data_IF_479347907052
#
_entry.id   IF_479347907052
#
_cell.length_a   1.000
_cell.length_b   1.000
_cell.length_c   1.000
_cell.angle_alpha   90.00
_cell.angle_beta   90.00
_cell.angle_gamma   90.00
#
_symmetry.space_group_name_H-M   'P 1'
#
loop_
_entity.id
_entity.type
_entity.pdbx_description
1 polymer ?
#
# COMPACT_ATOMS: atom_id res chain seq x y z
N UNK A 1 16.54 -16.55 4.22
CA UNK A 1 17.20 -15.67 3.89
C UNK A 1 17.93 -14.31 5.01
N UNK A 2 18.87 -14.05 5.44
CA UNK A 2 19.43 -13.18 5.94
C UNK A 2 18.35 -12.04 6.22
N UNK A 3 18.43 -10.86 6.51
CA UNK A 3 17.75 -9.65 6.80
C UNK A 3 18.30 -8.78 5.62
N UNK A 4 19.63 -8.61 6.08
CA UNK A 4 20.96 -8.25 4.98
C UNK A 4 20.52 -8.23 3.21
N UNK A 5 20.54 -9.93 3.05
CA UNK A 5 20.28 -9.95 1.87
C UNK A 5 18.72 -9.79 1.07
N UNK A 6 17.61 -9.88 2.14
CA UNK A 6 16.59 -9.08 1.67
C UNK A 6 16.09 -7.28 1.04
N UNK A 7 17.21 -7.04 2.14
CA UNK A 7 16.75 -5.41 2.02
C UNK A 7 17.68 -5.22 0.48
N UNK A 8 19.12 -6.15 0.14
CA UNK A 8 19.31 -5.75 -1.22
C UNK A 8 18.29 -6.17 -2.17
N UNK A 9 17.82 -7.40 -2.08
CA UNK A 9 17.05 -8.20 -2.95
C UNK A 9 15.81 -7.20 -3.02
N UNK A 10 15.16 -6.25 -2.57
CA UNK A 10 13.92 -5.36 -3.08
C UNK A 10 14.42 -4.39 -3.17
N UNK A 11 15.58 -3.44 -2.93
CA UNK A 11 16.35 -2.60 -2.89
C UNK A 11 16.96 -2.87 -5.15
N UNK A 12 17.32 -3.90 -5.35
CA UNK A 12 17.49 -4.21 -6.47
C UNK A 12 15.92 -4.63 -7.39
N UNK A 13 14.82 -5.02 -6.69
CA UNK A 13 13.81 -5.32 -7.43
C UNK A 13 13.11 -3.46 -7.77
N UNK A 14 13.11 -2.78 -6.51
CA UNK A 14 12.51 -1.41 -6.95
C UNK A 14 13.56 -0.57 -6.21
N UNK A 15 14.58 -0.48 -7.52
CA UNK A 15 15.40 0.65 -7.69
C UNK A 15 15.24 2.17 -7.45
N UNK A 16 13.97 2.58 -7.95
CA UNK A 16 13.19 3.74 -8.01
C UNK A 16 11.97 3.96 -7.66
N UNK A 17 11.46 4.68 -6.71
CA UNK A 17 9.94 4.64 -6.95
C UNK A 17 9.13 5.51 -7.87
N UNK A 18 9.76 6.37 -8.55
CA UNK A 18 9.28 6.84 -9.94
C UNK A 18 9.39 6.12 -11.30
N UNK A 19 8.34 6.25 -12.28
CA UNK A 19 7.83 5.18 -13.47
C UNK A 19 9.18 5.55 -14.64
N UNK A 20 9.15 7.54 -14.54
CA UNK A 20 10.16 7.73 -15.14
C UNK A 20 11.40 7.30 -14.87
N UNK A 21 12.83 7.09 -15.09
CA UNK A 21 13.99 7.50 -14.39
C UNK A 21 13.84 9.26 -14.48
N UNK A 22 13.81 9.62 -13.28
CA UNK A 22 14.20 11.30 -13.40
C UNK A 22 15.65 11.36 -13.36
N UNK A 23 16.43 12.04 -13.98
CA UNK A 23 18.07 11.87 -13.38
C UNK A 23 17.83 12.37 -11.95
N UNK A 24 18.44 11.58 -10.91
CA UNK A 24 19.36 12.06 -9.51
C UNK A 24 20.03 13.23 -9.93
N UNK A 25 19.21 14.34 -10.55
CA UNK A 25 19.81 15.43 -9.85
C UNK A 25 20.31 15.27 -7.83
N UNK A 26 21.91 15.58 -7.62
CA UNK A 26 21.91 14.72 -6.30
C UNK A 26 20.38 15.98 -5.75
N UNK A 27 19.84 15.65 -5.01
CA UNK A 27 18.58 16.60 -4.26
C UNK A 27 19.63 17.03 -3.17
N UNK A 28 21.12 17.18 -2.75
CA UNK A 28 21.28 17.54 -2.02
C UNK A 28 21.34 19.02 -2.68
N UNK A 29 20.61 19.83 -2.07
CA UNK A 29 20.90 21.27 -1.95
C UNK A 29 22.41 21.76 -1.73
N UNK A 30 22.43 22.74 -2.43
CA UNK A 30 24.00 22.76 -2.04
C UNK A 30 25.40 22.02 -2.94
N UNK A 31 25.35 22.38 -4.67
CA UNK A 31 26.52 22.41 -5.14
C UNK A 31 27.66 23.36 -4.52
N UNK A 32 28.89 22.39 -4.06
CA UNK A 32 29.73 23.14 -3.49
C UNK A 32 30.55 23.42 -4.48
N UNK A 33 30.71 22.53 -5.60
CA UNK A 33 32.30 22.21 -6.30
C UNK A 33 31.50 21.96 -8.06
N UNK A 34 32.50 22.89 -8.93
CA UNK A 34 32.39 22.77 -10.31
C UNK A 34 31.94 21.38 -10.53
N UNK A 35 32.93 19.91 -10.17
CA UNK A 35 32.82 18.88 -10.77
C UNK A 35 31.66 18.34 -9.91
N UNK A 36 30.93 18.68 -8.97
CA UNK A 36 29.81 18.17 -8.64
C UNK A 36 28.44 18.61 -10.04
N UNK A 37 28.66 19.53 -10.42
CA UNK A 37 27.52 20.16 -11.95
C UNK A 37 28.57 19.04 -12.59
N UNK A 38 29.38 19.17 -13.14
CA UNK A 38 29.80 18.22 -13.81
C UNK A 38 29.48 17.05 -14.24
N UNK A 39 29.77 16.27 -12.97
CA UNK A 39 29.47 14.50 -13.11
C UNK A 39 27.64 14.67 -12.93
N UNK A 40 26.77 16.28 -12.32
CA UNK A 40 25.39 15.93 -12.67
C UNK A 40 25.15 16.06 -14.09
N UNK A 41 25.36 17.16 -14.89
CA UNK A 41 25.64 16.90 -16.34
C UNK A 41 25.63 15.59 -17.11
N UNK A 42 26.49 15.26 -16.72
CA UNK A 42 27.00 13.83 -17.00
C UNK A 42 25.77 12.82 -17.06
N UNK A 43 25.64 12.65 -16.01
CA UNK A 43 24.82 11.57 -15.69
C UNK A 43 23.56 11.86 -16.03
N UNK A 44 22.91 13.17 -15.96
CA UNK A 44 21.36 13.71 -16.99
C UNK A 44 21.61 13.60 -18.25
N UNK A 45 22.54 13.50 -18.98
CA UNK A 45 22.79 13.49 -20.56
C UNK A 45 22.66 11.86 -20.91
N UNK A 46 23.53 11.00 -19.99
CA UNK A 46 23.87 10.08 -20.59
C UNK A 46 22.29 9.05 -19.91
N UNK A 47 21.80 9.57 -19.33
CA UNK A 47 20.37 9.25 -19.12
C UNK A 47 19.09 9.62 -20.01
N UNK A 48 19.38 10.78 -20.58
CA UNK A 48 18.51 10.92 -21.55
C UNK A 48 18.81 10.30 -23.00
N UNK A 49 20.18 10.48 -22.94
CA UNK A 49 20.40 8.79 -23.96
C UNK A 49 20.17 7.68 -23.99
N UNK A 50 20.16 7.12 -22.60
CA UNK A 50 19.27 5.57 -22.47
C UNK A 50 17.84 5.55 -22.21
N UNK A 51 17.26 6.86 -22.17
CA UNK A 51 15.84 7.10 -22.06
C UNK A 51 15.37 7.03 -23.64
N UNK A 52 16.09 7.84 -24.75
CA UNK A 52 15.74 7.93 -26.09
C UNK A 52 15.82 6.39 -26.36
N UNK A 53 16.85 5.45 -26.26
CA UNK A 53 16.80 4.26 -26.82
C UNK A 53 15.82 3.32 -25.97
N UNK A 54 15.31 3.38 -24.97
CA UNK A 54 14.32 2.39 -24.29
C UNK A 54 12.88 3.07 -24.93
N UNK A 55 12.65 2.41 -25.99
CA UNK A 55 11.24 2.57 -26.78
C UNK A 55 10.41 1.18 -25.76
N UNK A 56 9.82 2.34 -24.90
CA UNK A 56 9.20 1.80 -23.88
C UNK A 56 7.49 1.68 -24.73
N UNK A 57 7.06 0.25 -24.85
CA UNK A 57 5.81 -0.21 -25.48
C UNK A 57 4.75 1.03 -24.37
N UNK A 58 3.91 1.47 -24.46
CA UNK A 58 2.95 1.86 -23.35
C UNK A 58 1.92 0.72 -23.34
N UNK A 59 1.74 0.88 -21.92
CA UNK A 59 1.13 0.23 -21.19
C UNK A 59 -0.66 0.68 -21.58
N UNK A 60 -1.07 -0.72 -22.32
CA UNK A 60 -2.82 -0.55 -22.23
C UNK A 60 -3.65 -0.42 -21.09
N UNK A 61 -4.19 0.75 -20.82
CA UNK A 61 -5.38 1.24 -19.89
C UNK A 61 -6.42 0.54 -21.10
N UNK A 62 -7.80 0.13 -20.29
CA UNK A 62 -9.03 -0.09 -20.48
C UNK A 62 -9.51 1.21 -19.37
N UNK A 63 -10.42 1.88 -19.66
CA UNK A 63 -11.04 2.72 -19.04
C UNK A 63 -12.23 2.32 -19.49
N UNK A 64 -13.10 1.81 -17.81
CA UNK A 64 -14.73 1.56 -17.98
C UNK A 64 -15.54 2.29 -17.34
N UNK A 65 -16.15 3.07 -18.16
CA UNK A 65 -17.26 4.49 -18.42
C UNK A 65 -17.88 3.83 -17.11
N UNK A 66 -18.96 2.81 -18.01
CA UNK A 66 -20.00 2.59 -17.54
C UNK A 66 -20.81 1.88 -16.32
N UNK A 67 -19.43 1.03 -16.01
CA UNK A 67 -19.81 -0.03 -14.77
C UNK A 67 -19.41 0.63 -13.35
N UNK A 68 -18.27 1.21 -13.65
CA UNK A 68 -17.43 1.90 -11.84
C UNK A 68 -16.38 2.60 -12.19
N UNK A 69 -16.37 3.48 -13.52
CA UNK A 69 -15.76 4.69 -13.56
C UNK A 69 -13.91 4.39 -13.18
N UNK A 70 -13.17 3.06 -13.47
CA UNK A 70 -12.34 2.42 -13.07
C UNK A 70 -11.50 2.10 -14.56
N UNK A 71 -10.32 2.39 -14.13
CA UNK A 71 -8.73 2.20 -15.26
C UNK A 71 -8.48 0.88 -14.68
N UNK A 72 -8.48 -0.05 -15.84
CA UNK A 72 -8.41 -1.55 -15.49
C UNK A 72 -7.30 -2.17 -16.51
N UNK A 73 -5.79 -2.44 -16.44
CA UNK A 73 -5.01 -3.32 -17.07
C UNK A 73 -4.99 -4.70 -16.93
N UNK A 74 -5.27 -5.44 -17.40
CA UNK A 74 -5.47 -6.93 -17.68
C UNK A 74 -4.19 -7.63 -17.68
N UNK A 75 -3.45 -7.17 -18.27
CA UNK A 75 -1.92 -8.28 -18.68
C UNK A 75 -0.92 -7.99 -17.46
N UNK A 76 -0.67 -9.37 -17.27
CA UNK A 76 0.47 -9.88 -16.19
C UNK A 76 1.66 -8.96 -16.26
N UNK A 77 1.96 -8.97 -17.09
CA UNK A 77 3.16 -8.24 -17.02
C UNK A 77 3.51 -6.88 -17.02
N UNK A 78 1.85 -5.92 -17.93
CA UNK A 78 1.93 -4.85 -17.71
C UNK A 78 1.72 -4.10 -16.27
N UNK A 79 1.16 -5.29 -16.01
CA UNK A 79 0.67 -5.13 -14.03
C UNK A 79 1.55 -4.69 -13.53
N UNK A 80 2.67 -5.84 -13.97
CA UNK A 80 4.18 -5.77 -13.13
C UNK A 80 4.87 -4.34 -13.08
N UNK A 81 4.69 -3.93 -14.55
CA UNK A 81 5.49 -2.99 -15.51
C UNK A 81 5.05 -2.12 -14.60
N UNK A 82 3.76 -1.56 -14.50
CA UNK A 82 3.16 -0.16 -13.95
C UNK A 82 3.91 -0.42 -12.28
N UNK A 83 3.11 -1.24 -11.58
CA UNK A 83 3.28 -1.37 -10.35
C UNK A 83 5.02 -1.26 -9.90
N UNK A 84 6.18 -2.34 -10.84
CA UNK A 84 7.52 -2.02 -10.09
C UNK A 84 7.98 -0.73 -10.70
N UNK A 85 7.31 0.48 -11.58
CA UNK A 85 7.53 1.68 -11.87
C UNK A 85 7.43 2.43 -10.88
N UNK A 86 7.17 2.61 -10.07
CA UNK A 86 6.74 3.50 -8.64
C UNK A 86 5.48 3.08 -8.30
N UNK A 87 5.21 2.27 -8.27
CA UNK A 87 3.86 1.59 -7.04
C UNK A 87 2.73 2.46 -7.36
N UNK A 88 2.65 2.12 -9.11
CA UNK A 88 1.04 3.03 -9.50
C UNK A 88 -0.56 1.42 -9.50
N UNK A 89 -1.15 1.87 -9.52
CA UNK A 89 -2.93 1.30 -8.83
C UNK A 89 -2.31 0.33 -7.95
N UNK A 90 -3.57 -0.83 -8.02
CA UNK A 90 -3.78 -1.50 -6.98
C UNK A 90 -4.57 -2.72 -7.39
N UNK A 91 -3.68 -3.87 -7.14
CA UNK A 91 -4.42 -5.57 -7.26
C UNK A 91 -5.74 -5.33 -6.87
N UNK A 92 -6.96 -5.76 -7.36
CA UNK A 92 -8.25 -6.05 -6.98
C UNK A 92 -8.30 -7.13 -5.93
N UNK A 93 -7.09 -8.08 -5.98
CA UNK A 93 -7.73 -9.26 -5.63
C UNK A 93 -6.44 -9.45 -4.55
N UNK A 94 -5.11 -8.67 -4.21
CA UNK A 94 -4.62 -8.26 -3.72
C UNK A 94 -3.89 -6.83 -2.91
N UNK A 95 -3.40 -7.38 -1.89
CA UNK A 95 -3.45 -6.30 -1.12
C UNK A 95 -2.94 -5.06 -1.62
N UNK A 96 -1.52 -5.05 -2.86
CA UNK A 96 -1.05 -3.84 -3.14
C UNK A 96 -0.43 -4.19 -4.29
N UNK A 97 0.59 -5.27 -4.22
CA UNK A 97 1.29 -5.84 -5.74
C UNK A 97 0.30 -6.82 -6.16
N UNK A 98 0.44 -6.98 -7.11
CA UNK A 98 -0.34 -7.93 -8.05
C UNK A 98 0.27 -9.21 -8.01
N UNK A 99 -0.31 -10.16 -6.77
CA UNK A 99 0.36 -10.78 -6.52
C UNK A 99 -0.70 -12.40 -6.38
N UNK A 100 -2.16 -12.12 -6.77
CA UNK A 100 -2.70 -13.27 -6.62
C UNK A 100 -2.45 -14.18 -7.43
N UNK A 101 -2.22 -13.81 -8.95
CA UNK A 101 -1.66 -15.15 -9.20
C UNK A 101 -0.86 -16.21 -9.11
N UNK A 102 0.67 -15.44 -8.71
CA UNK A 102 1.84 -16.22 -8.54
C UNK A 102 1.25 -16.73 -7.02
N UNK A 103 0.17 -16.16 -6.05
CA UNK A 103 -0.41 -17.04 -4.81
C UNK A 103 -1.34 -18.24 -5.18
N UNK A 104 -1.67 -18.03 -6.57
CA UNK A 104 -2.77 -19.18 -6.93
C UNK A 104 -2.37 -19.88 -7.55
N UNK A 105 -1.38 -20.04 -8.33
CA UNK A 105 -0.35 -21.02 -8.91
C UNK A 105 -0.09 -22.01 -7.83
N UNK A 106 0.88 -20.92 -6.45
CA UNK A 106 1.39 -21.94 -5.77
C UNK A 106 0.61 -22.67 -4.74
N UNK A 107 -0.78 -21.98 -4.89
CA UNK A 107 -1.49 -22.72 -4.13
C UNK A 107 -1.93 -24.42 -4.67
N UNK A 108 -1.96 -24.23 -6.16
CA UNK A 108 -2.79 -25.21 -6.75
C UNK A 108 -1.76 -26.37 -6.46
N UNK A 109 -0.76 -25.56 -7.59
CA UNK A 109 0.83 -26.94 -7.14
C UNK A 109 0.69 -27.37 -5.87
N UNK A 110 0.50 -27.00 -4.55
CA UNK A 110 0.74 -27.49 -3.02
C UNK A 110 -0.26 -28.62 -3.23
N UNK A 111 -2.05 -28.34 -3.34
CA UNK A 111 -2.91 -29.30 -3.07
C UNK A 111 -2.77 -30.43 -4.08
N UNK A 112 -2.54 -29.77 -5.33
CA UNK A 112 -2.85 -30.94 -6.42
C UNK A 112 -1.39 -31.29 -7.41
N UNK A 113 -0.58 -32.07 -6.34
CA UNK A 113 0.59 -32.39 -6.46
C UNK A 113 0.47 -33.42 -7.86
N UNK A 114 -0.37 -34.21 -8.14
CA UNK A 114 -0.55 -34.77 -9.41
C UNK A 114 -0.56 -33.87 -10.86
N UNK A 115 -0.86 -32.74 -10.78
CA UNK A 115 -0.73 -31.99 -11.69
C UNK A 115 0.67 -31.33 -11.98
N UNK A 116 1.82 -31.86 -11.00
CA UNK A 116 3.12 -31.44 -11.65
C UNK A 116 4.29 -32.54 -11.95
N UNK A 117 5.39 -32.20 -13.05
CA UNK A 117 6.36 -32.90 -12.89
C UNK A 117 7.09 -32.67 -11.72
N UNK A 118 7.73 -34.32 -11.99
CA UNK A 118 8.84 -34.42 -10.57
C UNK A 118 9.49 -33.45 -9.86
N UNK A 119 10.11 -32.95 -11.41
CA UNK A 119 11.22 -31.69 -11.00
C UNK A 119 10.27 -30.14 -10.65
N UNK A 120 9.25 -29.96 -10.75
CA UNK A 120 8.79 -28.26 -10.63
C UNK A 120 8.31 -29.15 -9.09
N UNK A 121 7.89 -29.84 -8.24
CA UNK A 121 7.65 -30.09 -7.14
C UNK A 121 8.68 -29.99 -6.13
N UNK A 122 10.51 -30.55 -6.72
CA UNK A 122 11.50 -30.52 -5.93
C UNK A 122 11.75 -28.59 -6.13
N UNK A 123 11.50 -27.86 -7.37
CA UNK A 123 11.22 -26.09 -7.11
C UNK A 123 10.32 -25.58 -6.54
N UNK A 124 9.66 -25.98 -5.76
CA UNK A 124 8.68 -25.52 -5.24
C UNK A 124 9.41 -25.50 -3.57
N UNK A 125 9.33 -26.77 -3.08
CA UNK A 125 10.19 -26.86 -1.62
C UNK A 125 11.39 -26.18 -1.71
N UNK A 126 11.69 -25.73 -2.53
CA UNK A 126 13.02 -24.70 -2.45
C UNK A 126 12.29 -23.34 -2.62
N UNK A 127 11.36 -23.20 -3.11
CA UNK A 127 10.88 -21.93 -2.88
C UNK A 127 9.64 -21.52 -1.83
N UNK A 128 9.92 -21.58 -0.95
CA UNK A 128 9.17 -21.51 0.49
C UNK A 128 9.29 -19.67 0.44
N UNK A 129 9.37 -18.88 -0.44
CA UNK A 129 9.28 -17.60 -0.36
C UNK A 129 7.21 -17.43 0.26
N UNK A 130 7.42 -16.45 1.33
CA UNK A 130 6.14 -15.62 1.55
C UNK A 130 5.56 -14.50 1.25
N UNK A 131 4.46 -15.00 1.10
CA UNK A 131 3.90 -13.28 0.18
C UNK A 131 3.38 -12.74 1.24
N UNK A 132 3.03 -11.41 1.13
CA UNK A 132 3.00 -10.19 1.79
C UNK A 132 1.81 -10.43 3.03
N UNK A 133 0.79 -10.80 2.39
CA UNK A 133 -0.78 -11.27 2.54
C UNK A 133 -0.50 -12.64 3.37
N UNK A 134 0.09 -14.24 3.08
CA UNK A 134 0.74 -14.66 4.08
C UNK A 134 1.18 -14.63 5.30
N UNK A 135 2.81 -14.09 4.92
CA UNK A 135 3.61 -13.22 6.50
C UNK A 135 2.43 -12.74 7.19
N UNK A 136 1.14 -11.74 6.60
CA UNK A 136 0.35 -10.93 8.05
C UNK A 136 -0.91 -12.34 8.51
N UNK A 137 -1.28 -12.76 7.49
CA UNK A 137 -1.84 -14.19 7.93
C UNK A 137 -1.52 -15.05 9.36
N UNK A 138 -0.10 -15.44 9.04
CA UNK A 138 0.25 -15.76 9.84
C UNK A 138 0.79 -14.98 11.25
N UNK A 139 0.89 -14.02 10.83
CA UNK A 139 1.22 -13.31 11.93
C UNK A 139 -0.30 -12.65 12.81
N UNK A 140 -1.22 -12.84 12.12
CA UNK A 140 -2.53 -12.78 12.60
C UNK A 140 -2.74 -13.82 14.01
N UNK A 141 -2.63 -15.31 13.20
CA UNK A 141 -2.54 -16.69 13.94
C UNK A 141 -1.86 -16.57 14.93
N UNK A 142 -0.52 -16.53 15.13
CA UNK A 142 0.69 -16.28 16.20
C UNK A 142 0.04 -14.98 17.20
N UNK A 143 -0.42 -14.21 16.85
CA UNK A 143 -1.06 -13.25 17.94
C UNK A 143 -2.33 -13.92 18.19
N UNK A 144 -3.28 -14.32 17.36
CA UNK A 144 -4.34 -14.91 18.23
C UNK A 144 -3.99 -16.51 19.41
N UNK A 145 -2.95 -17.15 18.98
CA UNK A 145 -2.58 -17.62 19.69
C UNK A 145 -1.80 -17.53 21.09
N UNK A 146 -1.28 -16.26 20.73
CA UNK A 146 -1.00 -15.50 22.02
C UNK A 146 -1.58 -15.08 22.96
N UNK A 147 -2.65 -14.26 22.51
CA UNK A 147 -4.01 -13.89 22.99
C UNK A 147 -4.64 -14.79 23.71
N UNK A 148 -4.73 -16.51 23.03
CA UNK A 148 -5.61 -17.20 23.93
C UNK A 148 -4.28 -18.17 24.89
N UNK A 149 -3.28 -17.94 24.59
CA UNK A 149 -2.33 -18.65 26.01
C UNK A 149 -2.45 -17.48 27.29
N UNK A 150 -2.16 -16.26 26.62
CA UNK A 150 -2.08 -15.62 27.66
C UNK A 150 -4.05 -14.87 28.19
N UNK A 151 -4.81 -15.55 27.55
CA UNK A 151 -6.29 -15.23 28.10
C UNK A 151 -6.50 -16.50 29.30
N UNK A 152 -5.51 -17.90 29.18
CA UNK A 152 -5.46 -18.64 30.08
C UNK A 152 -4.66 -18.51 31.04
N UNK A 153 -3.19 -17.89 31.18
CA UNK A 153 -2.49 -17.26 32.07
C UNK A 153 -3.93 -16.34 33.14
N UNK A 154 -4.44 -15.21 32.65
CA UNK A 154 -5.09 -14.43 33.31
C UNK A 154 -6.15 -15.35 33.93
N UNK A 155 -6.77 -16.16 33.25
CA UNK A 155 -7.79 -17.04 34.12
C UNK A 155 -7.12 -17.71 35.04
N UNK A 156 -6.22 -18.04 34.99
CA UNK A 156 -5.72 -18.83 36.33
C UNK A 156 -5.21 -17.73 37.89
N UNK A 157 -4.55 -16.81 37.12
CA UNK A 157 -4.06 -15.85 38.22
C UNK A 157 -5.71 -15.27 38.46
N UNK A 158 -6.57 -15.19 37.69
CA UNK A 158 -8.01 -14.48 38.68
C UNK A 158 -8.46 -16.11 39.60
N UNK A 159 -8.24 -16.82 39.19
CA UNK A 159 -8.76 -18.19 39.73
C UNK A 159 -7.78 -18.46 41.41
N UNK A 160 -6.71 -17.92 41.38
CA UNK A 160 -5.58 -18.06 41.98
C UNK A 160 -6.21 -16.57 43.52
N UNK A 161 -6.48 -15.67 42.70
CA UNK A 161 -6.58 -14.06 43.46
C UNK A 161 -8.27 -14.73 44.57
N UNK A 162 -8.83 -15.79 43.53
CA UNK A 162 -10.05 -16.47 44.01
C UNK A 162 -9.99 -16.50 45.48
N UNK A 163 -9.06 -17.53 45.34
CA UNK A 163 -8.65 -18.73 46.41
C UNK A 163 -7.73 -18.57 47.45
N UNK A 164 -7.11 -16.96 47.29
CA UNK A 164 -6.36 -16.72 47.89
C UNK A 164 -7.52 -16.01 49.46
N UNK A 165 -6.79 -16.82 50.77
CA UNK A 165 -7.57 -16.24 52.06
C UNK A 165 -6.45 -15.15 52.87
N UNK A 166 -7.41 -13.95 53.16
CA UNK A 166 -7.38 -12.49 53.03
C UNK A 166 -6.47 -12.14 52.25
N UNK A 167 -6.17 -12.11 51.30
CA UNK A 167 -5.32 -11.59 50.11
C UNK A 167 -3.97 -12.29 50.02
N UNK A 168 -3.55 -12.89 50.56
CA UNK A 168 -2.35 -13.44 50.40
C UNK A 168 -2.03 -15.20 49.77
N UNK A 169 -1.34 -14.71 48.87
CA UNK A 169 -0.83 -15.47 47.84
C UNK A 169 -0.42 -16.17 48.40
N UNK A 170 0.00 -17.51 48.29
CA UNK A 170 0.47 -18.70 49.00
C UNK A 170 2.07 -18.68 47.89
N UNK A 171 3.35 -18.50 48.25
CA UNK A 171 4.32 -18.94 47.71
C UNK A 171 4.14 -19.85 46.48
N UNK A 172 4.21 -20.78 46.49
CA UNK A 172 3.62 -22.05 45.72
C UNK A 172 3.23 -21.18 44.81
N UNK A 173 1.69 -20.42 44.70
CA UNK A 173 1.21 -19.95 43.55
C UNK A 173 1.99 -18.80 42.55
N UNK A 174 2.99 -17.87 43.57
CA UNK A 174 3.38 -17.14 42.99
C UNK A 174 4.50 -17.76 42.23
N UNK A 175 5.19 -18.92 42.17
CA UNK A 175 6.45 -19.58 41.40
C UNK A 175 5.53 -19.83 40.60
N UNK A 176 4.55 -20.19 40.66
CA UNK A 176 3.66 -21.19 39.04
C UNK A 176 3.64 -19.55 38.34
N UNK A 177 2.81 -18.76 39.26
CA UNK A 177 2.27 -17.47 37.91
C UNK A 177 3.37 -17.26 37.45
N UNK A 178 4.98 -17.14 37.70
CA UNK A 178 6.36 -16.77 37.62
C UNK A 178 6.50 -17.66 36.26
N UNK A 179 6.45 -18.57 36.57
CA UNK A 179 6.65 -19.68 35.43
C UNK A 179 5.93 -19.80 33.97
N UNK A 180 4.28 -19.36 34.15
CA UNK A 180 3.71 -19.13 33.17
C UNK A 180 3.95 -18.17 31.99
N UNK A 181 4.17 -16.79 33.24
CA UNK A 181 4.79 -15.70 32.52
C UNK A 181 5.95 -15.57 31.71
N UNK A 182 6.55 -16.49 32.42
CA UNK A 182 8.23 -16.33 31.62
C UNK A 182 7.77 -17.30 30.47
N UNK A 183 7.40 -18.52 30.24
CA UNK A 183 6.56 -19.22 29.20
C UNK A 183 6.20 -18.51 28.00
N UNK A 184 5.42 -17.45 28.46
CA UNK A 184 4.45 -16.37 27.68
C UNK A 184 5.68 -15.43 26.87
N UNK A 185 6.26 -14.96 27.69
CA UNK A 185 7.21 -14.58 27.04
C UNK A 185 8.44 -14.55 26.12
N UNK A 186 8.55 -15.99 26.25
CA UNK A 186 9.79 -16.72 25.19
C UNK A 186 8.59 -17.28 24.40
N UNK A 187 7.24 -17.68 24.30
CA UNK A 187 6.37 -17.91 22.91
C UNK A 187 6.42 -16.82 22.72
N UNK A 188 6.63 -15.62 23.00
CA UNK A 188 6.52 -14.06 22.10
C UNK A 188 7.60 -13.72 21.57
N UNK A 189 8.72 -13.80 22.25
CA UNK A 189 10.17 -14.28 21.66
C UNK A 189 10.40 -14.99 20.45
N UNK A 190 9.95 -16.14 20.46
CA UNK A 190 10.05 -17.42 19.42
C UNK A 190 9.42 -16.50 17.95
N UNK A 191 8.02 -16.22 18.30
CA UNK A 191 6.66 -15.60 17.48
C UNK A 191 8.01 -14.90 16.73
N UNK A 192 9.03 -14.29 16.65
CA UNK A 192 9.71 -12.93 16.00
C UNK A 192 11.12 -13.89 15.48
N UNK A 193 11.32 -14.64 16.01
CA UNK A 193 12.28 -15.72 15.57
C UNK A 193 12.43 -16.81 13.97
N UNK A 194 11.89 -15.78 13.06
CA UNK A 194 11.65 -16.71 11.98
C UNK A 194 12.01 -15.58 10.63
N UNK A 195 11.81 -16.59 9.32
CA UNK A 195 11.98 -15.86 7.84
C UNK A 195 10.39 -14.67 8.27
N UNK A 196 10.89 -13.21 7.76
CA UNK A 196 9.93 -11.96 7.36
C UNK A 196 9.82 -11.88 9.01
N UNK A 197 9.90 -12.01 9.76
CA UNK A 197 9.77 -12.32 11.33
C UNK A 197 8.47 -13.19 11.74
N UNK A 198 8.43 -14.08 11.26
CA UNK A 198 7.00 -15.09 11.84
C UNK A 198 7.57 -16.58 12.06
N UNK A 199 7.58 -17.23 13.09
CA UNK A 199 8.09 -18.53 12.85
C UNK A 199 7.11 -19.64 12.39
N UNK A 200 7.46 -20.01 11.32
CA UNK A 200 6.54 -21.13 10.73
C UNK A 200 6.21 -22.36 11.68
N UNK A 201 7.32 -22.77 12.07
CA UNK A 201 7.07 -24.09 13.19
C UNK A 201 6.32 -24.30 14.12
N UNK A 202 6.26 -23.50 14.84
CA UNK A 202 5.23 -23.21 15.96
C UNK A 202 3.78 -23.51 14.97
N UNK A 203 3.01 -23.00 14.18
CA UNK A 203 1.67 -23.11 13.62
C UNK A 203 1.75 -24.59 12.92
N UNK A 204 3.18 -25.10 12.40
CA UNK A 204 2.59 -26.50 11.97
C UNK A 204 3.34 -27.74 13.00
N UNK A 205 3.98 -27.64 14.34
CA UNK A 205 3.71 -28.15 15.42
C UNK A 205 2.48 -28.31 16.00
N UNK A 206 1.29 -27.34 16.24
CA UNK A 206 0.03 -27.48 16.81
C UNK A 206 -0.51 -28.29 15.86
N UNK A 207 -0.56 -28.17 14.87
CA UNK A 207 -1.53 -28.76 13.93
C UNK A 207 -0.80 -30.37 13.38
N UNK A 208 0.50 -31.09 13.94
CA UNK A 208 1.01 -32.04 14.18
C UNK A 208 0.66 -32.78 15.72
N UNK A 209 0.37 -31.71 16.50
CA UNK A 209 -0.16 -32.80 17.58
C UNK A 209 -1.21 -34.04 17.99
N UNK A 210 -1.22 -34.94 18.18
CA UNK A 210 -1.77 -36.24 17.94
C UNK A 210 -3.14 -36.45 18.83
N UNK A 211 -3.28 -35.29 19.94
CA UNK A 211 -3.83 -35.44 21.26
C UNK A 211 -4.88 -34.45 21.54
N UNK A 212 -5.88 -33.84 21.40
CA UNK A 212 -6.81 -33.12 21.70
C UNK A 212 -7.98 -34.13 21.51
N UNK A 213 -8.07 -35.07 23.10
CA UNK A 213 -9.27 -35.61 23.66
C UNK A 213 -9.41 -34.55 24.60
N UNK A 214 -10.68 -34.04 24.87
CA UNK A 214 -11.64 -33.67 25.80
C UNK A 214 -11.77 -32.21 25.89
N UNK A 215 -12.39 -31.50 25.58
CA UNK A 215 -13.73 -30.33 25.79
C UNK A 215 -14.14 -30.10 24.40
N UNK A 216 -15.98 -29.99 24.53
CA UNK A 216 -16.26 -29.36 23.33
C UNK A 216 -16.58 -28.03 23.67
N UNK A 217 -15.79 -27.47 23.35
CA UNK A 217 -16.33 -25.50 23.12
C UNK A 217 -17.10 -25.14 21.64
N UNK A 218 -17.86 -24.69 21.79
CA UNK A 218 -18.85 -24.48 20.71
C UNK A 218 -18.07 -23.65 19.84
N UNK A 219 -16.79 -22.86 19.72
CA UNK A 219 -16.32 -21.56 18.98
C UNK A 219 -16.05 -22.17 17.41
N UNK A 220 -17.00 -21.15 16.68
CA UNK A 220 -17.23 -21.18 15.56
C UNK A 220 -15.93 -20.37 14.39
N UNK A 221 -14.80 -20.78 14.68
CA UNK A 221 -14.04 -20.25 14.24
C UNK A 221 -12.66 -21.43 13.91
N UNK A 222 -12.58 -21.87 12.74
CA UNK A 222 -11.65 -22.29 11.54
C UNK A 222 -10.52 -23.29 12.13
N UNK A 223 -11.02 -24.37 11.78
CA UNK A 223 -9.77 -25.22 11.26
C UNK A 223 -10.08 -25.70 10.54
N UNK A 224 -10.24 -25.72 8.97
CA UNK A 224 -10.42 -26.45 7.81
C UNK A 224 -8.88 -26.77 7.31
N UNK A 225 -8.64 -27.62 7.07
CA UNK A 225 -7.39 -28.28 6.16
C UNK A 225 -7.43 -26.87 4.85
N UNK A 226 -6.13 -26.81 4.41
CA UNK A 226 -6.03 -25.84 3.02
C UNK A 226 -6.64 -26.65 2.14
N UNK A 227 -8.29 -26.56 1.72
CA UNK A 227 -8.65 -27.22 0.99
C UNK A 227 -8.91 -26.19 -0.49
N UNK A 228 -8.93 -26.55 -1.36
CA UNK A 228 -9.58 -25.52 -2.83
C UNK A 228 -10.83 -25.51 -2.38
N UNK A 229 -11.44 -24.24 -2.69
CA UNK A 229 -13.12 -23.90 -2.23
C UNK A 229 -13.52 -24.10 -4.39
N UNK A 230 -15.03 -23.91 -3.81
CA UNK A 230 -15.45 -24.16 -4.92
C UNK A 230 -15.23 -23.11 -5.83
N UNK A 231 -15.17 -21.71 -5.45
CA UNK A 231 -14.20 -20.58 -6.59
C UNK A 231 -12.57 -21.04 -7.06
N UNK A 232 -12.18 -21.96 -6.17
CA UNK A 232 -10.84 -22.02 -6.73
C UNK A 232 -11.02 -22.74 -8.04
N UNK A 233 -12.23 -23.66 -8.60
CA UNK A 233 -11.34 -24.54 -9.73
C UNK A 233 -12.02 -23.59 -11.09
N UNK A 234 -13.32 -22.55 -10.51
CA UNK A 234 -13.71 -21.98 -11.97
C UNK A 234 -12.71 -21.28 -12.78
N UNK A 235 -11.25 -20.74 -12.36
CA UNK A 235 -10.21 -20.07 -12.36
C UNK A 235 -9.12 -21.13 -13.52
N UNK A 236 -8.82 -22.46 -12.92
CA UNK A 236 -8.07 -23.50 -13.45
C UNK A 236 -9.13 -24.15 -14.82
N UNK A 237 -8.28 -23.63 -15.93
CA UNK A 237 -8.68 -23.88 -16.99
C UNK A 237 -8.37 -25.26 -17.40
N UNK A 238 -7.03 -25.66 -17.27
CA UNK A 238 -6.21 -27.30 -17.77
C UNK A 238 -5.48 -27.54 -16.36
N UNK A 239 -4.56 -28.68 -16.26
CA UNK A 239 -3.60 -28.82 -15.73
C UNK A 239 -2.44 -27.75 -14.84
N UNK A 240 -2.30 -26.99 -16.08
CA UNK A 240 -0.82 -26.30 -16.24
C UNK A 240 -1.15 -24.69 -16.47
N UNK A 241 -2.47 -24.56 -16.57
CA UNK A 241 -3.30 -23.25 -17.06
C UNK A 241 -4.11 -22.74 -16.09
N UNK A 242 -3.86 -21.34 -15.79
CA UNK A 242 -5.05 -20.81 -14.89
C UNK A 242 -5.36 -19.58 -15.53
N UNK A 243 -6.49 -19.25 -15.07
CA UNK A 243 -6.97 -17.70 -15.30
C UNK A 243 -6.64 -16.80 -14.78
N UNK A 244 -5.85 -15.64 -15.21
CA UNK A 244 -5.84 -14.16 -14.33
C UNK A 244 -7.08 -13.27 -14.37
N UNK A 245 -7.77 -13.29 -13.33
CA UNK A 245 -8.88 -13.02 -13.27
C UNK A 245 -8.26 -11.65 -12.16
N UNK A 246 -7.08 -11.54 -12.07
CA UNK A 246 -6.90 -10.03 -11.25
C UNK A 246 -6.09 -8.94 -12.22
N UNK A 247 -6.92 -7.93 -11.91
CA UNK A 247 -6.70 -6.26 -12.81
C UNK A 247 -6.11 -5.59 -11.89
N UNK A 248 -4.88 -4.68 -12.33
CA UNK A 248 -4.60 -3.63 -11.92
C UNK A 248 -5.42 -2.36 -12.02
N UNK A 249 -5.63 -1.66 -10.68
CA UNK A 249 -6.89 -0.27 -10.86
C UNK A 249 -6.10 0.69 -11.05
N UNK A 250 -5.95 1.70 -11.36
CA UNK A 250 -5.48 2.55 -11.35
C UNK A 250 -6.80 4.30 -10.93
N UNK A 251 -6.00 4.89 -9.88
CA UNK A 251 -6.72 6.01 -9.63
C UNK A 251 -7.03 6.99 -10.78
N UNK A 252 -7.77 7.68 -10.39
CA UNK A 252 -8.20 9.10 -11.94
C UNK A 252 -6.50 9.73 -11.87
N UNK A 253 -6.59 10.20 -10.71
CA UNK A 253 -5.10 11.01 -11.01
C UNK A 253 -3.86 10.11 -11.10
N UNK A 254 -3.78 8.95 -10.65
CA UNK A 254 -2.79 8.30 -11.32
C UNK A 254 -2.88 7.98 -12.66
N UNK A 255 -4.15 8.00 -13.72
CA UNK A 255 -4.04 7.12 -15.10
C UNK A 255 -3.87 8.68 -15.85
N UNK A 256 -3.89 9.75 -14.84
CA UNK A 256 -3.74 10.92 -16.21
C UNK A 256 -2.53 11.45 -15.97
N UNK A 257 -2.08 11.29 -14.58
CA UNK A 257 -0.18 11.45 -14.45
C UNK A 257 0.62 10.54 -15.34
N UNK A 258 0.52 9.27 -15.48
CA UNK A 258 1.29 8.47 -15.96
C UNK A 258 0.42 8.36 -17.77
N UNK A 259 -0.98 8.92 -17.86
CA UNK A 259 -1.01 9.59 -19.68
C UNK A 259 -0.19 10.76 -20.06
N UNK A 260 -0.33 11.82 -19.03
CA UNK A 260 0.73 12.39 -19.66
C UNK A 260 2.55 12.55 -19.62
N UNK A 261 2.56 11.61 -18.67
CA UNK A 261 4.20 10.90 -19.21
C UNK A 261 4.35 10.15 -20.45
N UNK A 262 2.84 9.88 -21.02
CA UNK A 262 3.45 9.26 -22.43
C UNK A 262 3.77 7.52 -21.71
N UNK A 263 3.15 6.78 -20.45
CA UNK A 263 3.69 6.11 -20.11
C UNK A 263 2.91 4.81 -20.28
N UNK A 264 1.42 5.07 -20.51
CA UNK A 264 0.22 4.56 -20.67
C UNK A 264 -0.73 4.92 -21.81
N UNK A 265 -1.36 4.17 -22.64
CA UNK A 265 -2.52 4.39 -23.19
C UNK A 265 -4.00 4.03 -22.67
N UNK A 266 -4.46 5.09 -22.83
CA UNK A 266 -5.79 4.52 -22.52
C UNK A 266 -7.26 4.12 -23.57
N UNK A 267 -7.58 2.94 -23.37
CA UNK A 267 -8.92 3.44 -24.44
C UNK A 267 -10.15 2.93 -23.43
N UNK A 268 -10.70 3.74 -24.39
CA UNK A 268 -12.68 3.72 -23.85
C UNK A 268 -13.02 2.47 -25.16
N UNK A 269 -14.27 1.57 -25.14
CA UNK A 269 -15.16 1.24 -25.83
C UNK A 269 -13.91 0.71 -27.90
N UNK A 270 -12.53 0.22 -27.36
CA UNK A 270 -11.26 -0.15 -27.78
C UNK A 270 -11.04 1.22 -28.99
N UNK A 271 -11.35 2.40 -28.37
CA UNK A 271 -10.90 3.63 -29.15
C UNK A 271 -9.98 4.18 -28.28
N UNK A 272 -8.64 4.54 -28.53
CA UNK A 272 -7.46 5.56 -28.06
C UNK A 272 -7.74 6.99 -27.78
N UNK A 273 -8.07 7.27 -26.30
CA UNK A 273 -8.52 8.67 -26.07
C UNK A 273 -7.01 9.58 -25.55
N UNK A 274 -7.37 10.91 -26.35
CA UNK A 274 -5.97 11.76 -26.07
C UNK A 274 -5.98 12.14 -24.68
N UNK A 275 -4.76 12.48 -24.02
CA UNK A 275 -5.00 13.19 -22.75
C UNK A 275 -5.87 14.13 -22.18
N UNK A 276 -6.28 15.44 -23.90
CA UNK A 276 -7.28 16.12 -23.21
C UNK A 276 -8.35 15.94 -22.74
N UNK A 277 -8.89 15.38 -24.22
CA UNK A 277 -10.23 14.62 -23.20
C UNK A 277 -10.46 13.63 -23.06
N UNK A 278 -9.54 12.74 -22.17
CA UNK A 278 -9.54 12.18 -20.51
C UNK A 278 -9.92 12.98 -19.47
N UNK A 279 -8.42 13.89 -19.63
CA UNK A 279 -8.79 15.36 -18.67
C UNK A 279 -10.07 15.58 -18.62
N UNK A 280 -10.67 16.46 -19.44
CA UNK A 280 -12.12 17.22 -19.83
C UNK A 280 -13.55 16.16 -19.14
N UNK A 281 -13.17 14.37 -19.65
CA UNK A 281 -13.84 13.73 -19.23
C UNK A 281 -14.06 13.64 -17.53
N UNK A 282 -12.63 13.87 -17.17
CA UNK A 282 -12.84 13.24 -15.69
C UNK A 282 -13.02 14.43 -15.00
N UNK A 283 -13.10 15.65 -15.32
CA UNK A 283 -13.28 16.73 -14.77
C UNK A 283 -15.23 16.71 -14.82
N UNK A 284 -15.41 16.61 -16.00
CA UNK A 284 -17.06 16.83 -16.24
C UNK A 284 -17.52 15.54 -15.47
N UNK A 285 -17.15 14.31 -15.23
CA UNK A 285 -17.68 13.49 -13.75
C UNK A 285 -17.50 13.48 -12.84
N UNK A 286 -16.32 14.20 -12.50
CA UNK A 286 -15.86 14.06 -10.92
C UNK A 286 -16.02 15.70 -10.61
N UNK A 287 -16.32 16.69 -11.33
CA UNK A 287 -16.38 17.95 -10.73
C UNK A 287 -14.77 18.83 -10.62
N UNK A 288 -14.83 20.19 -10.65
CA UNK A 288 -13.41 20.38 -10.55
C UNK A 288 -12.68 20.24 -9.67
N UNK A 289 -13.44 19.90 -8.29
CA UNK A 289 -12.59 19.05 -7.48
C UNK A 289 -11.04 18.11 -7.94
N UNK A 290 -11.62 17.49 -9.24
CA UNK A 290 -10.89 16.70 -9.52
C UNK A 290 -9.02 17.41 -9.76
N UNK A 291 -9.12 19.09 -10.43
CA UNK A 291 -8.04 19.54 -10.98
C UNK A 291 -7.44 19.83 -9.58
N UNK A 292 -7.80 20.34 -8.39
CA UNK A 292 -6.96 20.26 -6.93
C UNK A 292 -6.37 19.01 -6.96
N UNK A 293 -7.13 17.77 -6.64
CA UNK A 293 -6.38 16.52 -6.28
C UNK A 293 -5.82 16.42 -7.37
N UNK A 294 -5.38 16.32 -8.94
CA UNK A 294 -4.52 16.48 -10.26
C UNK A 294 -3.27 17.10 -9.47
N UNK A 295 -3.45 18.70 -9.61
CA UNK A 295 -2.26 19.37 -8.82
C UNK A 295 -2.05 18.86 -7.66
N UNK A 296 -2.23 18.29 -6.57
CA UNK A 296 -1.76 18.08 -5.22
C UNK A 296 -0.79 16.36 -5.74
N UNK A 297 -1.86 15.55 -6.54
CA UNK A 297 -0.71 14.83 -6.70
C UNK A 297 0.26 15.15 -7.59
N UNK A 298 0.15 15.15 -8.58
CA UNK A 298 1.51 15.58 -9.29
C UNK A 298 2.61 16.24 -9.09
N UNK A 299 1.89 17.03 -7.96
CA UNK A 299 3.55 17.88 -6.88
C UNK A 299 4.01 16.94 -6.18
N UNK A 300 3.52 16.01 -5.19
CA UNK A 300 4.17 15.28 -4.61
C UNK A 300 4.77 14.15 -5.50
N UNK A 301 4.26 13.57 -6.48
CA UNK A 301 4.64 12.48 -7.25
C UNK A 301 5.92 13.56 -8.32
N UNK A 302 5.94 14.67 -8.07
CA UNK A 302 7.70 15.21 -8.90
C UNK A 302 8.41 15.61 -8.10
N UNK A 303 8.08 15.67 -6.56
CA UNK A 303 9.05 15.75 -5.29
C UNK A 303 9.51 14.35 -5.18
N UNK A 304 8.82 12.97 -5.71
CA UNK A 304 9.68 11.61 -5.89
C UNK A 304 8.68 10.68 -4.61
N UNK A 305 7.80 11.30 -3.81
CA UNK A 305 6.98 10.65 -3.27
C UNK A 305 6.10 9.64 -3.69
N UNK A 306 6.09 8.54 -3.13
CA UNK A 306 5.20 7.29 -3.52
C UNK A 306 3.55 7.48 -3.14
N UNK A 307 2.83 8.16 -3.55
CA UNK A 307 1.26 8.61 -3.18
C UNK A 307 0.60 7.27 -3.33
N UNK A 308 -0.22 7.20 -2.28
CA UNK A 308 -1.84 6.19 -2.18
C UNK A 308 -2.74 7.39 -1.66
N UNK A 309 -3.70 6.70 -1.81
CA UNK A 309 -5.18 6.92 -1.22
C UNK A 309 -5.36 6.62 0.04
N UNK A 310 -5.62 7.83 0.38
CA UNK A 310 -5.69 8.17 2.25
C UNK A 310 -6.74 7.88 3.15
N UNK A 311 -8.13 7.08 2.40
CA UNK A 311 -9.51 7.05 3.25
C UNK A 311 -9.30 6.48 4.56
N UNK A 312 -8.02 5.84 4.44
CA UNK A 312 -8.38 4.62 5.71
C UNK A 312 -7.54 5.70 7.10
N UNK A 313 -7.29 6.76 6.62
CA UNK A 313 -6.66 7.62 7.39
C UNK A 313 -7.45 9.14 7.65
N UNK A 314 -9.02 9.17 7.06
CA UNK A 314 -9.89 10.00 7.00
C UNK A 314 -8.94 11.55 6.43
N UNK A 315 -8.25 11.07 5.31
CA UNK A 315 -7.31 11.91 4.62
C UNK A 315 -7.24 11.92 3.07
N UNK A 316 -6.95 12.48 2.00
CA UNK A 316 -7.12 12.36 0.90
C UNK A 316 -5.72 11.41 0.17
N UNK A 317 -4.36 11.95 0.63
CA UNK A 317 -3.52 11.30 0.51
C UNK A 317 -2.30 10.53 1.61
N UNK A 318 -1.64 9.59 1.27
CA UNK A 318 -0.79 8.97 2.50
C UNK A 318 0.58 9.06 1.27
N UNK A 319 1.96 9.62 1.47
CA UNK A 319 2.69 9.73 1.18
C UNK A 319 3.91 8.65 2.12
N UNK A 320 4.63 7.68 0.96
CA UNK A 320 5.84 7.13 1.31
C UNK A 320 6.95 7.52 0.73
N UNK A 321 8.10 7.15 1.42
CA UNK A 321 9.40 8.11 1.01
C UNK A 321 9.99 7.07 -0.21
N UNK A 322 9.69 5.51 -0.12
CA UNK A 322 10.49 5.00 -0.97
C UNK A 322 9.43 3.59 -1.82
N UNK A 323 8.26 3.68 -0.99
CA UNK A 323 6.71 2.96 -1.21
C UNK A 323 6.48 2.10 0.02
N UNK A 324 5.19 1.16 -0.41
CA UNK A 324 4.80 0.40 0.64
C UNK A 324 5.34 -0.69 1.03
N UNK A 325 5.97 -1.29 0.11
CA UNK A 325 7.03 -2.77 0.49
C UNK A 325 8.43 -2.09 1.40
N UNK A 326 8.78 -1.20 1.73
CA UNK A 326 9.69 -0.79 2.19
C UNK A 326 9.31 0.02 3.52
N UNK A 327 8.92 0.31 3.91
CA UNK A 327 8.21 1.52 5.03
C UNK A 327 7.07 1.50 5.41
N UNK A 328 6.41 1.91 6.46
CA UNK A 328 5.55 2.46 6.22
C UNK A 328 5.32 3.74 6.20
N UNK A 329 4.53 4.63 5.36
CA UNK A 329 4.16 5.80 5.30
C UNK A 329 4.58 6.88 5.94
N UNK A 330 4.63 7.74 6.09
CA UNK A 330 5.15 8.83 6.87
C UNK A 330 4.30 10.18 6.96
N UNK A 331 3.85 10.31 5.90
CA UNK A 331 2.96 11.65 6.03
C UNK A 331 1.67 11.17 5.29
N UNK A 332 0.45 11.73 6.27
CA UNK A 332 -1.00 11.87 5.18
C UNK A 332 -1.23 12.90 4.88
N UNK A 333 -1.80 13.44 3.53
CA UNK A 333 -2.22 14.82 3.21
C UNK A 333 -3.79 14.83 3.37
N UNK A 334 -4.26 16.17 4.03
CA UNK A 334 -5.73 16.36 3.48
C UNK A 334 -5.78 17.46 2.80
N UNK A 335 -6.24 17.60 1.52
CA UNK A 335 -6.90 18.72 0.83
C UNK A 335 -7.64 19.66 1.50
N UNK A 336 -6.86 20.69 1.65
CA UNK A 336 -7.77 21.84 1.70
C UNK A 336 -8.39 22.86 0.43
N UNK A 337 -9.62 22.96 0.41
CA UNK A 337 -9.98 23.36 -0.31
C UNK A 337 -10.96 24.44 0.10
N UNK A 338 -10.34 25.69 0.28
CA UNK A 338 -10.66 27.40 0.86
C UNK A 338 -11.70 27.72 -0.08
N UNK A 339 -11.93 27.58 -1.26
CA UNK A 339 -12.36 27.96 -2.50
C UNK A 339 -13.95 27.02 -2.72
N UNK A 340 -14.23 26.47 -2.09
CA UNK A 340 -15.24 25.18 -1.65
C UNK A 340 -16.39 26.09 -0.56
N UNK A 341 -17.34 26.50 -1.06
CA UNK A 341 -18.02 27.49 0.14
C UNK A 341 -18.96 26.72 1.08
N UNK A 342 -18.78 25.13 0.40
CA UNK A 342 -19.36 24.25 1.07
C UNK A 342 -18.84 23.26 2.29
N UNK A 343 -17.20 23.00 1.46
CA UNK A 343 -16.44 22.44 2.32
C UNK A 343 -15.66 23.68 2.96
N UNK A 344 -15.90 24.98 3.63
CA UNK A 344 -15.32 25.89 3.72
C UNK A 344 -16.51 26.11 5.62
N UNK A 345 -17.62 25.72 4.98
CA UNK A 345 -18.47 26.28 5.63
C UNK A 345 -18.71 24.63 6.92
N UNK A 346 -18.68 23.39 6.53
CA UNK A 346 -18.68 22.32 6.82
C UNK A 346 -17.26 21.78 7.63
N UNK A 347 -15.92 22.25 7.08
CA UNK A 347 -14.81 21.97 8.09
C UNK A 347 -14.45 22.94 8.77
N UNK A 348 -14.38 22.65 10.31
CA UNK A 348 -14.44 23.45 11.52
C UNK A 348 -12.95 22.91 11.51
N UNK A 349 -12.21 23.55 12.86
CA UNK A 349 -10.93 23.20 13.52
C UNK A 349 -11.11 21.99 14.40
N UNK A 350 -11.76 21.72 14.55
CA UNK A 350 -12.19 20.58 15.48
C UNK A 350 -12.26 19.21 14.12
N UNK A 351 -12.74 19.53 12.95
CA UNK A 351 -12.60 18.42 11.68
C UNK A 351 -10.95 17.84 12.15
N UNK A 352 -10.58 18.96 11.37
CA UNK A 352 -8.60 18.78 11.79
C UNK A 352 -8.01 18.32 13.08
N UNK A 353 -8.45 18.89 14.03
CA UNK A 353 -8.38 17.96 15.32
C UNK A 353 -8.78 16.16 15.40
N UNK A 354 -9.61 15.94 14.87
CA UNK A 354 -10.56 14.83 14.78
C UNK A 354 -9.49 13.97 13.70
N UNK A 355 -9.02 14.17 12.29
CA UNK A 355 -8.37 13.50 11.78
C UNK A 355 -6.62 13.54 12.16
N UNK A 356 -6.28 14.73 12.96
CA UNK A 356 -5.21 14.42 14.17
C UNK A 356 -4.97 13.97 14.83
N UNK A 357 -5.77 13.41 15.47
CA UNK A 357 -6.08 12.54 15.87
C UNK A 357 -5.86 11.27 15.68
N UNK A 358 -6.65 10.64 14.81
CA UNK A 358 -6.56 9.42 14.05
C UNK A 358 -5.49 9.07 13.15
N UNK A 359 -4.90 9.95 12.37
CA UNK A 359 -3.18 10.20 11.97
C UNK A 359 -2.16 9.72 13.36
N UNK A 360 -2.09 10.44 14.43
CA UNK A 360 -1.47 10.41 15.60
C UNK A 360 -0.91 8.78 15.81
N UNK A 361 -2.48 8.93 16.28
CA UNK A 361 -2.81 6.91 16.45
C UNK A 361 -2.18 6.21 16.07
N UNK A 362 -1.98 6.53 14.94
CA UNK A 362 -1.34 5.30 13.23
C UNK A 362 0.54 5.92 13.33
N UNK A 363 0.70 6.35 14.42
CA UNK A 363 2.43 7.42 14.29
C UNK A 363 2.47 7.76 12.72
N UNK A 364 1.39 8.39 12.47
CA UNK A 364 2.05 9.17 11.29
C UNK A 364 1.94 11.14 11.25
N UNK A 365 2.36 11.45 10.98
CA UNK A 365 1.94 12.94 10.12
C UNK A 365 1.08 13.79 10.07
N UNK A 366 0.54 14.31 10.09
CA UNK A 366 -0.53 15.25 9.23
C UNK A 366 -0.03 16.54 8.18
N UNK A 367 -0.22 16.54 7.11
CA UNK A 367 -0.20 17.36 6.48
C UNK A 367 -1.32 17.96 6.06
N UNK A 368 -2.01 19.22 6.28
CA UNK A 368 -2.93 20.32 5.47
C UNK A 368 -2.23 20.66 3.80
N UNK A 369 -2.67 20.35 3.10
CA UNK A 369 -2.16 20.94 1.84
C UNK A 369 -3.34 21.53 1.26
N UNK A 370 -2.57 23.29 1.09
CA UNK A 370 -3.94 24.21 0.67
C UNK A 370 -3.58 24.70 -0.84
N UNK A 371 -4.56 24.52 -1.43
CA UNK A 371 -4.77 24.51 -2.54
C UNK A 371 -4.94 25.91 -3.23
N UNK A 372 -3.99 27.06 -3.41
CA UNK A 372 -4.47 28.07 -3.87
C UNK A 372 -4.40 28.74 -5.69
N UNK A 373 -5.74 28.82 -6.05
CA UNK A 373 -6.22 29.19 -7.24
C UNK A 373 -7.79 29.84 -7.49
N UNK A 374 -8.00 29.68 -8.97
CA UNK A 374 -9.43 30.28 -9.09
C UNK A 374 -10.06 29.65 -8.19
N UNK A 375 -11.42 30.02 -7.39
CA UNK A 375 -12.67 29.77 -6.51
C UNK A 375 -13.25 29.11 -7.68
N UNK A 376 -14.02 27.98 -6.60
CA UNK A 376 -14.55 26.81 -7.76
C UNK A 376 -16.07 27.37 -7.81
N UNK A 377 -15.95 27.29 -9.57
CA UNK A 377 -17.46 27.76 -9.82
C UNK A 377 -17.50 29.48 -9.66
N UNK A 378 -16.53 30.29 -9.68
CA UNK A 378 -16.01 31.83 -9.62
C UNK A 378 -16.04 32.33 -11.72
N UNK A 379 -16.25 33.57 -11.51
CA UNK A 379 -16.30 33.82 -12.94
C UNK A 379 -14.78 33.46 -13.91
N UNK A 380 -13.49 33.90 -12.53
CA UNK A 380 -11.99 33.57 -12.91
C UNK A 380 -11.85 32.12 -13.14
N UNK A 381 -12.64 31.04 -12.20
CA UNK A 381 -12.50 29.97 -12.76
C UNK A 381 -12.96 29.28 -14.30
N UNK A 382 -14.31 30.06 -14.73
CA UNK A 382 -14.43 30.15 -15.66
C UNK A 382 -13.56 30.06 -17.16
N UNK A 383 -12.76 31.65 -16.86
CA UNK A 383 -11.92 31.93 -17.69
C UNK A 383 -10.70 30.67 -17.88
N UNK A 384 -10.30 30.97 -16.77
CA UNK A 384 -9.30 29.48 -16.86
C UNK A 384 -9.72 28.19 -17.46
N UNK A 385 -11.02 27.98 -17.13
CA UNK A 385 -11.20 26.13 -17.77
C UNK A 385 -11.69 26.64 -19.17
N UNK A 386 -12.16 27.71 -19.94
CA UNK A 386 -12.55 27.88 -21.13
C UNK A 386 -10.88 28.27 -21.93
N UNK A 387 -10.35 28.83 -21.20
CA UNK A 387 -8.85 28.55 -21.84
C UNK A 387 -7.95 27.21 -21.99
N UNK A 388 -8.38 26.58 -20.73
CA UNK A 388 -7.75 25.24 -21.27
C UNK A 388 -8.69 24.69 -22.21
N UNK A 389 -9.66 24.83 -22.53
CA UNK A 389 -10.80 24.30 -23.61
C UNK A 389 -10.18 24.74 -24.78
N UNK A 390 -9.21 25.48 -25.27
CA UNK A 390 -9.28 26.68 -26.60
C UNK A 390 -7.77 25.77 -26.52
N UNK A 391 -6.67 25.70 -25.89
CA UNK A 391 -5.21 25.37 -25.92
C UNK A 391 -4.99 23.96 -25.55
N UNK A 392 -5.88 23.11 -24.97
CA UNK A 392 -5.45 22.08 -24.45
C UNK A 392 -4.01 22.09 -23.52
N UNK A 393 -4.01 23.04 -23.07
CA UNK A 393 -2.37 23.11 -22.50
C UNK A 393 -2.36 22.49 -20.79
N UNK A 394 -2.45 22.17 -20.62
CA UNK A 394 -2.02 21.56 -19.24
C UNK A 394 -0.85 22.33 -18.17
N UNK A 395 -0.23 22.55 -18.75
CA UNK A 395 1.24 23.71 -18.22
C UNK A 395 0.44 24.86 -17.74
N UNK A 396 -0.07 25.84 -18.65
CA UNK A 396 -0.32 26.33 -18.44
C UNK A 396 -1.92 26.87 -17.22
N UNK A 397 -2.47 25.97 -17.46
CA UNK A 397 -3.79 25.55 -16.23
C UNK A 397 -2.85 25.21 -14.59
N UNK A 398 -2.21 24.13 -14.89
CA UNK A 398 -1.18 24.31 -13.78
C UNK A 398 -0.55 25.26 -12.80
N UNK A 399 -0.10 26.33 -14.18
CA UNK A 399 0.39 27.44 -13.57
C UNK A 399 -0.34 28.45 -12.91
N UNK A 400 -1.56 27.90 -12.70
CA UNK A 400 -2.71 28.91 -12.21
C UNK A 400 -2.86 28.75 -10.62
N UNK A 401 -2.34 27.52 -10.11
CA UNK A 401 -2.42 26.69 -8.90
C UNK A 401 -0.99 27.01 -7.97
N UNK A 402 -0.97 26.93 -7.01
CA UNK A 402 -0.32 27.44 -5.92
C UNK A 402 -0.39 26.24 -5.09
N UNK A 403 0.94 25.41 -4.01
CA UNK A 403 0.76 24.56 -3.06
C UNK A 403 1.03 25.29 -1.78
N UNK A 404 0.51 24.97 -0.97
CA UNK A 404 1.16 25.63 0.33
C UNK A 404 0.64 24.26 1.28
N UNK A 405 1.85 24.02 2.17
CA UNK A 405 1.83 23.16 2.81
C UNK A 405 1.90 23.44 4.29
N UNK A 406 1.37 22.90 5.73
CA UNK A 406 1.38 23.27 7.14
C UNK A 406 0.93 22.26 7.47
N UNK A 407 2.13 21.31 8.39
CA UNK A 407 2.58 20.46 9.43
C UNK A 407 1.53 20.59 10.33
N UNK A 408 0.42 19.80 10.81
CA UNK A 408 -0.35 19.96 11.82
C UNK A 408 -0.14 19.10 12.72
N UNK A 409 0.37 19.64 13.64
CA UNK A 409 0.97 18.83 15.02
C UNK A 409 -0.07 19.00 15.88
N UNK A 410 -0.51 18.12 16.50
CA UNK A 410 -1.47 17.50 17.52
C UNK A 410 -0.88 18.39 18.86
N UNK A 411 -1.40 19.48 19.44
CA UNK A 411 -1.11 20.37 20.94
C UNK A 411 -1.06 19.34 21.94
N UNK A 412 -0.11 18.40 22.66
CA UNK A 412 -0.10 18.00 23.71
C UNK A 412 0.58 18.49 24.84
N UNK A 413 0.38 18.71 25.94
CA UNK A 413 0.63 19.61 27.07
C UNK A 413 1.87 19.08 27.64
N UNK A 414 2.16 17.78 27.72
CA UNK A 414 3.47 17.48 28.05
C UNK A 414 4.63 18.10 26.95
N UNK A 415 4.03 18.06 25.67
CA UNK A 415 5.46 17.82 24.64
C UNK A 415 5.21 19.48 24.01
N UNK A 416 4.49 20.33 24.48
CA UNK A 416 4.51 21.97 24.00
C UNK A 416 4.36 22.68 25.04
N UNK A 417 4.81 22.41 26.19
CA UNK A 417 5.26 23.82 26.88
C UNK A 417 6.93 24.05 26.73
N UNK A 418 6.75 25.63 26.53
CA UNK A 418 7.89 26.30 26.10
C UNK A 418 8.58 26.38 27.11
#
# INVERSE_FOLDING_TARGET
MSKNRRRDYINKKYVRPLPIAIPLLHVSNNYFTPYEVWESIYDTTTHIVKLGFQRNIPVRVIFDIYTDLSFKILDRDDMMKIWNGGFYGKGILSRSEPTWFDRMDKKIKKLLPSMLESDEFTKIKINDELFSEEVTKNRRELRDLWKRERKKYLKLEKNIKLESIDGEISNFHRTLLEKEREKLAQLKEEFTKGPKGVNLEILRSQNNSPLSSSTPINDTSTDKPETLRMEDFDVIIDSTNIRNIEYLELDPCEALFLLHLNLITVTINNETIPFSKLFQLLVETFGPILINEYVVYNHYRSLGWCIRNGLKFSCDWVLYSRGPPFSHAEFTVKVVNENDPIVSQTRSFTDYSAVSRVVTGVKKSLILCFVDGPEIESDDWFIVWNEYLADHDIYKLLNNFQINEIAWKRWAPSRTRM
#
